data_IF_592523140148
#
_entry.id   IF_592523140148
#
_cell.length_a   1.000
_cell.length_b   1.000
_cell.length_c   1.000
_cell.angle_alpha   90.00
_cell.angle_beta   90.00
_cell.angle_gamma   90.00
#
_symmetry.space_group_name_H-M   'P 1'
#
loop_
_entity.id
_entity.type
_entity.pdbx_description
1 polymer ?
#
# COMPACT_ATOMS: atom_id res chain seq x y z
N UNK A 1 3.17 22.89 -24.25
CA UNK A 1 2.73 22.69 -22.67
C UNK A 1 3.00 21.07 -22.03
N UNK A 2 3.39 20.70 -21.82
CA UNK A 2 3.37 19.30 -20.53
C UNK A 2 2.26 19.11 -20.68
N UNK A 3 1.73 17.65 -21.07
CA UNK A 3 0.37 17.06 -20.97
C UNK A 3 0.32 16.83 -19.37
N UNK A 4 -0.64 16.94 -18.26
CA UNK A 4 -1.10 16.29 -17.45
C UNK A 4 -0.65 14.92 -17.07
N UNK A 5 0.30 14.43 -16.56
CA UNK A 5 -0.10 12.50 -16.31
C UNK A 5 -1.40 12.45 -15.25
N UNK A 6 -2.07 11.58 -16.45
CA UNK A 6 -3.32 11.03 -15.94
C UNK A 6 -3.34 10.23 -14.51
N UNK A 7 -4.18 10.35 -13.39
CA UNK A 7 -3.91 9.37 -12.37
C UNK A 7 -4.64 8.33 -12.51
N UNK A 8 -3.76 7.64 -11.93
CA UNK A 8 -4.11 5.78 -12.01
C UNK A 8 -5.27 5.56 -10.75
N UNK A 9 -6.75 5.14 -11.27
CA UNK A 9 -7.25 4.88 -10.26
C UNK A 9 -7.96 3.48 -10.17
N UNK A 10 -8.35 2.99 -9.20
CA UNK A 10 -8.83 1.60 -9.15
C UNK A 10 -10.17 1.70 -9.04
N UNK A 11 -10.57 0.37 -9.96
CA UNK A 11 -12.28 0.14 -9.81
C UNK A 11 -12.70 0.21 -8.71
N UNK A 12 -14.28 0.81 -8.81
CA UNK A 12 -14.63 0.89 -7.47
C UNK A 12 -14.72 -0.28 -6.51
N UNK A 13 -14.49 -0.03 -5.25
CA UNK A 13 -14.70 -1.11 -4.22
C UNK A 13 -15.94 -2.24 -3.88
N UNK A 14 -16.14 -3.35 -4.14
CA UNK A 14 -17.11 -4.26 -4.02
C UNK A 14 -16.99 -4.40 -2.68
N UNK A 15 -16.02 -5.08 -2.23
CA UNK A 15 -15.81 -5.55 -0.77
C UNK A 15 -14.36 -4.88 -0.43
N UNK A 16 -14.40 -3.72 0.42
CA UNK A 16 -12.95 -3.30 0.88
C UNK A 16 -12.58 -3.94 1.75
N UNK A 17 -13.16 -4.80 2.60
CA UNK A 17 -12.52 -5.76 3.56
C UNK A 17 -12.04 -6.92 2.99
N UNK A 18 -12.36 -7.48 1.80
CA UNK A 18 -11.54 -8.94 1.34
C UNK A 18 -10.40 -7.83 0.42
N UNK A 19 -10.56 -6.86 0.08
CA UNK A 19 -9.42 -6.15 -0.60
C UNK A 19 -8.09 -5.71 0.80
N UNK A 20 -8.67 -5.58 1.70
CA UNK A 20 -7.72 -4.99 2.84
C UNK A 20 -6.96 -6.36 3.82
N UNK A 21 -7.80 -7.58 3.67
CA UNK A 21 -7.09 -8.92 4.01
C UNK A 21 -6.35 -9.34 2.55
N UNK A 22 -6.50 -8.87 1.29
CA UNK A 22 -5.51 -9.15 -0.11
C UNK A 22 -4.29 -8.24 0.09
N UNK A 23 -4.32 -6.92 0.93
CA UNK A 23 -3.01 -6.26 0.56
C UNK A 23 -2.30 -6.54 2.30
N UNK A 24 -3.07 -7.11 3.22
CA UNK A 24 -2.24 -7.27 4.29
C UNK A 24 -1.33 -8.44 3.84
N UNK A 25 -1.81 -9.48 3.05
CA UNK A 25 -1.72 -10.78 2.79
C UNK A 25 0.17 -10.61 1.92
N UNK A 26 -0.60 -9.78 1.39
CA UNK A 26 0.78 -9.32 -0.10
C UNK A 26 1.67 -8.37 0.73
N UNK A 27 1.53 -7.81 1.55
CA UNK A 27 2.48 -6.59 2.16
C UNK A 27 3.51 -7.55 3.06
N UNK A 28 2.86 -8.31 3.75
CA UNK A 28 3.62 -8.89 5.00
C UNK A 28 4.61 -9.88 4.15
N UNK A 29 4.27 -10.64 2.82
CA UNK A 29 5.02 -11.72 1.82
C UNK A 29 6.19 -10.60 1.34
N UNK A 30 5.68 -9.49 0.97
CA UNK A 30 7.11 -8.25 0.31
C UNK A 30 7.92 -7.90 1.67
N UNK A 31 7.39 -7.90 3.15
CA UNK A 31 8.66 -7.53 4.23
C UNK A 31 9.00 -8.46 4.44
N UNK A 32 8.58 -9.71 4.35
CA UNK A 32 9.06 -10.82 5.27
C UNK A 32 10.61 -11.08 3.88
N UNK A 33 10.24 -10.76 2.46
CA UNK A 33 11.16 -11.21 1.66
C UNK A 33 12.04 -10.16 1.55
N UNK A 34 12.25 -8.76 1.71
CA UNK A 34 12.53 -7.55 1.47
C UNK A 34 13.82 -7.59 2.46
N UNK A 35 12.91 -7.81 3.84
CA UNK A 35 14.13 -7.29 4.83
C UNK A 35 14.06 -8.43 5.89
N UNK A 36 13.75 -9.27 5.93
CA UNK A 36 13.23 -10.55 7.08
C UNK A 36 12.31 -10.51 7.64
N UNK A 37 11.45 -11.97 7.93
CA UNK A 37 10.52 -12.33 8.93
C UNK A 37 10.23 -11.53 10.28
N UNK A 38 10.18 -10.90 10.44
CA UNK A 38 9.46 -10.28 11.65
C UNK A 38 8.17 -10.20 12.51
N UNK A 39 8.40 -9.82 13.89
CA UNK A 39 6.79 -9.93 14.08
C UNK A 39 6.25 -8.55 13.78
N UNK A 40 6.89 -7.64 13.94
CA UNK A 40 6.55 -6.14 13.50
C UNK A 40 6.09 -6.11 12.02
N UNK A 41 6.62 -6.76 10.99
CA UNK A 41 5.97 -6.73 10.03
C UNK A 41 4.50 -7.03 9.88
N UNK A 42 4.13 -8.25 10.85
CA UNK A 42 2.88 -8.35 10.72
C UNK A 42 1.41 -7.24 11.05
N UNK A 43 2.40 -6.44 12.32
CA UNK A 43 1.99 -5.08 12.82
C UNK A 43 1.21 -3.68 11.50
N UNK A 44 2.95 -3.93 11.30
CA UNK A 44 2.71 -2.86 10.38
C UNK A 44 2.21 -3.05 8.45
N UNK A 45 1.81 -4.33 8.14
CA UNK A 45 0.88 -5.16 7.32
C UNK A 45 -0.48 -4.61 7.19
N UNK A 46 -0.90 -5.52 8.56
CA UNK A 46 -1.78 -4.43 9.46
C UNK A 46 -2.48 -3.46 9.21
N UNK A 47 -1.47 -2.67 9.92
CA UNK A 47 -2.17 -1.29 9.88
C UNK A 47 -2.58 -0.66 8.55
N UNK A 48 -1.19 -0.97 7.53
CA UNK A 48 -1.25 -0.05 6.16
C UNK A 48 -2.69 -0.97 5.66
N UNK A 49 -3.03 -2.06 6.22
CA UNK A 49 -4.19 -2.50 5.09
C UNK A 49 -5.49 -2.13 6.13
N UNK A 50 -5.94 -1.49 7.17
CA UNK A 50 -6.59 -0.99 8.04
C UNK A 50 -6.85 0.72 7.37
N UNK A 51 -5.64 1.26 6.77
CA UNK A 51 -5.91 2.32 6.24
C UNK A 51 -6.55 2.32 4.73
N UNK A 52 -5.90 1.64 4.50
CA UNK A 52 -6.45 1.32 2.90
C UNK A 52 -7.95 1.01 2.93
N UNK A 53 -8.56 0.23 3.69
CA UNK A 53 -9.96 -0.70 3.83
C UNK A 53 -10.69 0.95 4.27
N UNK A 54 -10.42 1.92 4.80
CA UNK A 54 -10.97 2.56 5.64
C UNK A 54 -11.21 3.95 4.47
N UNK A 55 -10.16 3.72 3.38
CA UNK A 55 -9.74 4.30 2.55
C UNK A 55 -11.24 4.62 0.89
N UNK A 56 -10.67 2.96 1.24
CA UNK A 56 -11.98 2.57 0.43
C UNK A 56 -13.34 2.44 0.82
N UNK A 57 -13.71 2.68 2.01
CA UNK A 57 -15.17 2.64 2.19
C UNK A 57 -15.62 4.06 2.40
N UNK A 58 -14.37 4.90 2.18
CA UNK A 58 -15.13 6.34 1.62
C UNK A 58 -15.12 6.85 0.54
N UNK A 59 -15.23 5.81 -0.64
CA UNK A 59 -14.88 5.98 -1.95
C UNK A 59 -13.87 6.41 -2.37
N UNK A 60 -12.42 6.71 -1.99
CA UNK A 60 -11.51 6.89 -2.72
C UNK A 60 -10.79 5.55 -3.48
N UNK A 61 -10.77 5.77 -4.64
CA UNK A 61 -9.73 4.90 -5.87
C UNK A 61 -8.21 5.72 -6.08
N UNK A 62 -8.39 6.62 -6.37
CA UNK A 62 -7.50 7.22 -6.85
C UNK A 62 -5.87 6.65 -5.84
N UNK A 63 -5.34 6.20 -6.73
CA UNK A 63 -3.81 5.56 -6.45
C UNK A 63 -2.85 6.46 -5.30
N UNK A 64 -2.89 7.30 -5.98
CA UNK A 64 -2.02 8.53 -5.25
C UNK A 64 -2.80 8.72 -3.99
N UNK A 65 -3.80 9.56 -4.21
CA UNK A 65 -4.63 9.74 -2.50
C UNK A 65 -4.71 8.11 -1.43
N UNK A 66 -4.61 7.08 -2.37
CA UNK A 66 -4.17 6.41 -1.46
C UNK A 66 -3.03 5.84 -0.32
N UNK A 67 -2.20 6.07 -1.52
CA UNK A 67 -0.70 5.90 -0.94
C UNK A 67 -0.05 7.19 -0.11
N UNK A 68 -1.10 8.20 -0.77
CA UNK A 68 -0.88 9.43 0.55
C UNK A 68 -1.08 9.30 1.93
N UNK A 69 -2.29 9.14 1.84
CA UNK A 69 -2.92 8.38 3.46
C UNK A 69 -2.10 7.12 3.91
N UNK A 70 -1.50 6.42 3.06
CA UNK A 70 -0.74 5.69 4.15
C UNK A 70 0.34 6.06 4.38
N UNK A 71 0.86 6.76 3.67
CA UNK A 71 2.20 7.36 3.98
C UNK A 71 2.28 9.02 5.16
N UNK A 72 1.14 8.64 5.19
CA UNK A 72 0.71 10.32 6.53
C UNK A 72 0.34 9.83 7.81
N UNK A 73 -0.53 8.67 7.56
CA UNK A 73 -1.23 7.77 8.88
C UNK A 73 -0.03 6.64 9.25
N UNK A 74 0.76 6.13 8.27
CA UNK A 74 1.80 5.62 9.01
C UNK A 74 3.00 6.52 9.71
N UNK A 75 3.02 7.81 9.62
CA UNK A 75 3.99 8.51 10.56
C UNK A 75 3.75 8.70 11.89
N UNK A 76 2.63 7.92 12.06
CA UNK A 76 2.63 7.92 13.65
C UNK A 76 2.56 6.98 14.06
N UNK A 77 3.00 5.46 13.44
CA UNK A 77 3.43 4.14 13.55
C UNK A 77 4.83 4.03 14.32
N UNK A 78 5.04 3.33 15.37
CA UNK A 78 6.37 2.86 16.26
C UNK A 78 7.71 2.41 14.89
N UNK A 79 7.77 2.86 14.56
CA UNK A 79 9.00 2.12 13.54
C UNK A 79 10.45 2.05 14.07
N UNK A 80 10.63 2.29 15.46
CA UNK A 80 12.15 2.00 16.18
C UNK A 80 12.25 0.13 16.24
N UNK A 81 11.56 -0.23 15.80
CA UNK A 81 12.00 -1.93 15.70
C UNK A 81 12.04 -2.45 14.37
N UNK A 82 11.77 -1.94 13.28
CA UNK A 82 12.01 -2.10 11.94
C UNK A 82 13.26 -1.45 11.22
N UNK A 83 13.86 -2.09 10.16
CA UNK A 83 15.03 -1.69 9.45
C UNK A 83 14.55 -0.35 8.28
N UNK A 84 13.30 -0.30 8.32
CA UNK A 84 12.36 0.83 6.94
C UNK A 84 11.31 1.19 8.12
N UNK A 85 10.73 2.52 6.82
CA UNK A 85 10.04 3.71 7.54
C UNK A 85 8.83 3.33 6.70
N UNK A 86 7.45 4.43 6.90
CA UNK A 86 6.39 4.91 5.91
C UNK A 86 6.07 5.13 4.57
N UNK A 87 7.43 5.84 4.13
CA UNK A 87 8.44 5.42 3.03
C UNK A 87 7.95 4.28 1.69
N UNK A 88 9.13 3.25 2.78
CA UNK A 88 9.00 1.75 2.15
C UNK A 88 7.44 1.01 2.40
N UNK A 89 6.57 1.38 3.34
CA UNK A 89 5.43 0.58 2.66
C UNK A 89 4.61 1.58 2.26
N UNK A 90 4.83 2.68 1.55
CA UNK A 90 3.44 3.30 0.59
C UNK A 90 3.97 2.70 -0.54
N UNK A 91 5.27 2.94 -0.98
CA UNK A 91 6.11 2.26 -2.01
C UNK A 91 5.60 1.22 -2.37
N UNK A 92 5.71 0.29 -1.49
CA UNK A 92 5.38 -1.51 -1.61
C UNK A 92 3.77 -1.57 -1.78
N UNK A 93 3.31 -1.04 -1.03
CA UNK A 93 1.75 -0.77 -1.54
C UNK A 93 1.46 -0.38 -2.71
N UNK A 94 1.60 0.71 -3.40
CA UNK A 94 1.66 1.40 -4.57
C UNK A 94 2.28 0.21 -5.49
N UNK A 95 2.87 -0.43 -5.17
CA UNK A 95 3.80 -1.41 -7.01
C UNK A 95 2.56 -2.23 -6.37
N UNK A 96 1.97 -2.82 -5.03
CA UNK A 96 1.44 -4.34 -5.01
C UNK A 96 -0.17 -3.90 -5.98
N UNK A 97 -0.64 -2.32 -6.14
CA UNK A 97 -1.80 -2.09 -6.36
C UNK A 97 -1.68 -1.94 -7.67
N UNK A 98 -0.46 -1.49 -8.34
CA UNK A 98 -0.06 -1.48 -9.72
C UNK A 98 -0.21 -2.85 -10.06
N UNK A 99 0.26 -3.90 -9.57
CA UNK A 99 0.31 -5.02 -9.64
C UNK A 99 -1.15 -5.66 -10.01
N UNK A 100 -2.41 -5.24 -9.04
CA UNK A 100 -3.29 -5.90 -9.12
C UNK A 100 -4.34 -5.35 -10.65
N UNK A 101 -3.74 -4.14 -10.91
CA UNK A 101 -4.41 -3.57 -12.04
C UNK A 101 -3.74 -4.02 -13.37
N UNK A 102 -3.22 -4.94 -13.09
CA UNK A 102 -1.68 -5.72 -14.21
C UNK A 102 -0.91 -4.28 -15.04
N UNK A 103 -0.83 -3.34 -14.59
CA UNK A 103 0.00 -2.61 -14.49
C UNK A 103 1.72 -2.79 -14.15
N UNK A 104 2.51 -3.82 -15.35
CA UNK A 104 2.93 -4.12 -15.37
C UNK A 104 4.59 -3.12 -14.56
N UNK A 105 5.55 -3.55 -13.95
CA UNK A 105 6.52 -2.32 -13.49
C UNK A 105 7.25 -1.82 -14.59
N UNK A 106 6.57 -0.46 -14.98
CA UNK A 106 7.55 0.26 -16.05
C UNK A 106 8.79 0.90 -14.89
N UNK A 107 10.21 -0.14 -14.97
CA UNK A 107 11.35 -0.16 -15.13
C UNK A 107 12.43 -0.97 -14.30
N UNK A 108 12.92 -1.68 -14.98
CA UNK A 108 14.10 -2.61 -14.20
C UNK A 108 14.54 -3.95 -15.03
N UNK A 109 14.80 -3.75 -15.94
CA UNK A 109 15.64 -4.79 -16.77
C UNK A 109 17.11 -4.34 -16.56
#
# INVERSE_FOLDING_TARGET
MTEPISSITLPPSENPQMEGEWLQKRLLRWLDAEFLPELINQKIAQRAAQIFVRQRMEGENDLGSLVIAIVTEMQAFDFSKSFYGEFAIANAVSDLLLESLGIDRCCGQ
#
